data_IF_254561187414
#
_entry.id   IF_254561187414
#
_cell.length_a   1.000
_cell.length_b   1.000
_cell.length_c   1.000
_cell.angle_alpha   90.00
_cell.angle_beta   90.00
_cell.angle_gamma   90.00
#
_symmetry.space_group_name_H-M   'P 1'
#
loop_
_entity.id
_entity.type
_entity.pdbx_description
1 polymer ?
#
# COMPACT_ATOMS: atom_id res chain seq x y z
N UNK A 1 18.03 -3.63 12.81
CA UNK A 1 17.33 -4.75 11.83
C UNK A 1 16.01 -4.19 11.15
N UNK A 2 15.00 -3.67 11.70
CA UNK A 2 13.78 -3.47 11.24
C UNK A 2 13.92 -2.22 10.51
N UNK A 3 14.56 -1.05 10.56
CA UNK A 3 15.01 0.13 9.74
C UNK A 3 15.91 -0.25 8.19
N UNK A 4 16.74 -1.40 8.72
CA UNK A 4 17.21 -1.54 7.62
C UNK A 4 16.65 -2.45 6.54
N UNK A 5 15.69 -3.53 6.97
CA UNK A 5 14.75 -3.95 6.27
C UNK A 5 13.73 -3.35 5.54
N UNK A 6 13.63 -2.48 5.60
CA UNK A 6 12.63 -1.15 5.21
C UNK A 6 13.27 -0.06 4.30
N UNK A 7 14.36 0.06 4.76
CA UNK A 7 15.37 0.78 3.88
C UNK A 7 15.88 -0.26 2.43
N UNK A 8 16.07 -1.10 2.26
CA UNK A 8 16.31 -2.37 1.41
C UNK A 8 15.20 -2.65 0.40
N UNK A 9 13.78 -2.75 1.29
CA UNK A 9 12.96 -3.07 0.27
C UNK A 9 12.22 -1.67 -0.32
N UNK A 10 12.45 -0.60 0.44
CA UNK A 10 12.28 0.61 -0.30
C UNK A 10 12.80 1.25 -1.55
N UNK A 11 14.38 0.27 -1.41
CA UNK A 11 15.35 0.61 -2.50
C UNK A 11 14.70 -0.17 -3.79
N UNK A 12 13.90 -1.77 -3.67
CA UNK A 12 13.63 -2.56 -4.33
C UNK A 12 12.36 -1.53 -5.52
N UNK A 13 11.25 -1.30 -4.18
CA UNK A 13 10.44 -0.24 -4.51
C UNK A 13 10.54 1.24 -5.66
N UNK A 14 11.59 1.61 -5.64
CA UNK A 14 12.25 2.52 -5.36
C UNK A 14 13.31 2.22 -6.96
N UNK A 15 13.26 1.15 -7.43
CA UNK A 15 14.71 1.28 -8.50
C UNK A 15 13.61 2.10 -9.75
N UNK A 16 14.65 2.08 -10.96
CA UNK A 16 14.31 3.06 -11.83
C UNK A 16 13.44 1.85 -13.16
N UNK A 17 13.75 0.54 -13.03
CA UNK A 17 13.23 -0.18 -13.95
C UNK A 17 12.85 -1.95 -13.04
N UNK A 18 11.61 -2.80 -13.68
CA UNK A 18 11.18 -3.97 -13.07
C UNK A 18 12.10 -4.79 -13.14
N UNK A 19 13.08 -4.82 -13.64
CA UNK A 19 14.24 -5.54 -14.14
C UNK A 19 15.55 -5.09 -12.95
N UNK A 20 15.59 -4.14 -12.85
CA UNK A 20 16.11 -3.64 -11.57
C UNK A 20 15.87 -3.84 -10.01
N UNK A 21 14.44 -3.92 -10.12
CA UNK A 21 13.63 -4.29 -8.84
C UNK A 21 14.22 -5.73 -8.50
N UNK A 22 13.70 -6.65 -9.42
CA UNK A 22 13.82 -8.22 -9.36
C UNK A 22 15.63 -8.55 -8.92
N UNK A 23 16.22 -7.56 -9.58
CA UNK A 23 17.69 -7.84 -9.22
C UNK A 23 18.21 -7.20 -8.08
N UNK A 24 17.69 -5.93 -7.49
CA UNK A 24 17.33 -5.63 -6.31
C UNK A 24 17.21 -7.16 -4.78
N UNK A 25 15.83 -7.14 -5.33
CA UNK A 25 15.19 -8.14 -4.80
C UNK A 25 15.96 -9.86 -4.20
N UNK A 26 16.86 -9.88 -6.05
CA UNK A 26 17.67 -11.18 -5.62
C UNK A 26 18.30 -11.10 -4.94
N UNK A 27 19.22 -9.46 -4.55
CA UNK A 27 20.44 -9.57 -4.02
C UNK A 27 20.27 -9.73 -2.40
N UNK A 28 19.09 -8.84 -2.23
CA UNK A 28 18.65 -9.00 -0.33
C UNK A 28 17.78 -10.02 0.15
N UNK A 29 17.28 -10.95 -0.83
CA UNK A 29 17.36 -12.40 -0.47
C UNK A 29 18.51 -13.25 -0.01
N UNK A 30 19.24 -12.95 -0.58
CA UNK A 30 21.09 -13.97 -0.26
C UNK A 30 21.97 -12.91 0.17
N UNK A 31 21.41 -11.54 0.98
CA UNK A 31 22.07 -10.80 2.15
C UNK A 31 21.11 -10.95 3.24
N UNK A 32 20.06 -11.48 3.34
CA UNK A 32 19.77 -11.75 4.37
C UNK A 32 19.11 -13.53 5.08
N UNK A 33 19.35 -14.06 3.86
CA UNK A 33 19.12 -15.72 3.72
C UNK A 33 19.92 -16.36 5.29
N UNK A 34 20.91 -15.92 6.02
CA UNK A 34 21.14 -17.00 6.83
C UNK A 34 21.07 -15.74 8.15
N UNK A 35 21.11 -14.54 8.10
CA UNK A 35 20.60 -14.04 9.15
C UNK A 35 19.00 -14.01 9.41
N UNK A 36 18.28 -14.02 8.82
CA UNK A 36 16.60 -14.02 8.70
C UNK A 36 16.07 -14.73 7.46
N UNK A 37 16.32 -16.45 7.65
CA UNK A 37 15.52 -16.94 6.46
C UNK A 37 14.05 -17.16 6.40
N UNK A 38 13.30 -16.76 7.25
CA UNK A 38 12.40 -16.56 7.24
C UNK A 38 11.56 -15.29 6.32
N UNK A 39 12.41 -14.14 6.36
CA UNK A 39 12.27 -13.07 5.64
C UNK A 39 12.67 -13.01 4.37
N UNK A 40 14.11 -14.03 4.24
CA UNK A 40 14.52 -14.17 2.88
C UNK A 40 13.36 -14.75 2.00
N UNK A 41 13.11 -16.16 2.38
CA UNK A 41 11.37 -16.71 1.77
C UNK A 41 10.24 -15.98 1.83
N UNK A 42 9.89 -14.72 2.57
CA UNK A 42 8.86 -14.31 2.90
C UNK A 42 9.07 -13.04 1.91
N UNK A 43 10.35 -12.50 1.53
CA UNK A 43 10.63 -10.94 0.23
C UNK A 43 10.51 -12.20 -1.03
N UNK A 44 11.24 -13.21 -1.28
CA UNK A 44 10.98 -14.16 -2.72
C UNK A 44 9.69 -13.98 -2.89
N UNK A 45 8.73 -14.39 -2.14
CA UNK A 45 7.54 -15.13 -2.59
C UNK A 45 6.23 -13.40 -2.58
N UNK A 46 6.87 -12.87 -1.79
CA UNK A 46 5.61 -11.91 -2.01
C UNK A 46 5.67 -10.38 -2.46
N UNK A 47 6.94 -10.13 -2.40
CA UNK A 47 7.75 -9.14 -3.27
C UNK A 47 7.21 -8.58 -4.57
N UNK A 48 7.68 -9.59 -5.44
CA UNK A 48 7.21 -9.94 -6.82
C UNK A 48 5.85 -9.44 -7.01
N UNK A 49 5.05 -9.99 -6.60
CA UNK A 49 3.54 -9.35 -6.38
C UNK A 49 3.15 -7.55 -6.32
N UNK A 50 4.13 -7.10 -5.43
CA UNK A 50 4.37 -5.63 -5.48
C UNK A 50 4.71 -4.57 -6.77
N UNK A 51 5.85 -5.70 -7.40
CA UNK A 51 6.65 -4.99 -8.40
C UNK A 51 5.22 -4.99 -10.04
N UNK A 52 3.98 -5.19 -9.65
CA UNK A 52 3.01 -4.52 -10.60
C UNK A 52 2.80 -3.27 -10.66
N UNK A 53 3.46 -2.97 -9.70
CA UNK A 53 3.75 -0.93 -9.94
C UNK A 53 4.41 -0.61 -10.98
N UNK A 54 5.33 -1.78 -11.65
CA UNK A 54 6.44 -1.09 -12.54
C UNK A 54 5.45 -0.87 -13.86
N UNK A 55 4.02 -1.48 -14.22
CA UNK A 55 3.47 -1.65 -14.90
C UNK A 55 2.48 -0.22 -15.09
N UNK A 56 2.49 0.95 -14.33
CA UNK A 56 2.03 1.65 -14.24
C UNK A 56 3.43 2.94 -14.81
N UNK A 57 2.66 4.15 -15.52
CA UNK A 57 3.51 5.17 -15.81
C UNK A 57 4.08 5.51 -14.14
N UNK A 58 5.47 6.36 -14.71
CA UNK A 58 6.52 6.43 -13.66
C UNK A 58 5.50 7.77 -13.13
N UNK A 59 4.84 8.60 -13.33
CA UNK A 59 4.17 9.72 -12.14
C UNK A 59 3.03 8.98 -11.16
N UNK A 60 2.68 7.81 -11.83
CA UNK A 60 1.79 6.94 -11.07
C UNK A 60 2.17 6.19 -9.75
N UNK A 61 3.19 5.56 -10.03
CA UNK A 61 3.82 4.99 -9.28
C UNK A 61 4.00 4.91 -7.80
N UNK A 62 4.65 6.41 -7.37
CA UNK A 62 4.57 7.07 -6.09
C UNK A 62 2.91 6.57 -5.19
N UNK A 63 1.99 6.74 -5.98
CA UNK A 63 0.54 6.71 -5.95
C UNK A 63 0.37 5.21 -5.04
N UNK A 64 0.34 3.93 -6.48
CA UNK A 64 -0.26 2.83 -6.47
C UNK A 64 1.07 1.94 -5.23
N UNK A 65 2.21 2.35 -4.87
CA UNK A 65 3.00 1.67 -4.36
C UNK A 65 2.47 1.60 -2.46
N UNK A 66 2.00 2.88 -2.24
CA UNK A 66 1.82 3.27 -1.07
C UNK A 66 0.97 3.46 -0.75
N UNK A 67 0.40 2.61 0.42
CA UNK A 67 -0.88 2.22 1.44
C UNK A 67 -1.15 3.76 2.22
N UNK A 68 -0.87 4.73 1.69
CA UNK A 68 -0.75 5.90 2.69
C UNK A 68 -2.14 6.40 2.48
N UNK A 69 -3.12 6.40 1.76
CA UNK A 69 -4.54 6.65 1.08
C UNK A 69 -5.61 6.01 2.02
N UNK A 70 -4.86 4.40 1.63
CA UNK A 70 -5.80 3.47 2.50
C UNK A 70 -5.47 3.29 4.58
N UNK A 71 -4.14 3.90 4.89
CA UNK A 71 -4.01 4.29 6.50
C UNK A 71 -4.51 5.34 6.71
N UNK A 72 -5.10 6.66 5.85
CA UNK A 72 -5.20 7.82 6.35
C UNK A 72 -6.92 7.09 6.73
N UNK A 73 -7.59 6.15 5.35
CA UNK A 73 -8.89 5.88 5.28
C UNK A 73 -9.32 5.12 7.13
N UNK A 74 -8.31 4.34 6.73
CA UNK A 74 -8.60 3.75 8.53
C UNK A 74 -7.97 4.23 9.87
N UNK A 75 -7.47 5.50 9.63
CA UNK A 75 -7.01 5.88 10.91
C UNK A 75 -8.49 6.93 11.26
N UNK A 76 -9.23 7.20 9.75
CA UNK A 76 -10.66 8.19 10.05
C UNK A 76 -11.74 6.89 10.76
N UNK A 77 -11.68 6.06 10.14
CA UNK A 77 -13.08 5.18 10.66
C UNK A 77 -12.64 4.51 11.75
N UNK A 78 -11.49 4.51 12.57
CA UNK A 78 -10.61 4.12 13.94
C UNK A 78 -11.11 5.17 14.77
N UNK A 79 -11.21 6.90 14.12
CA UNK A 79 -11.19 7.62 14.48
C UNK A 79 -12.75 7.75 15.14
N UNK A 80 -13.86 8.00 14.72
CA UNK A 80 -15.06 8.00 14.60
C UNK A 80 -15.40 6.73 15.47
N UNK A 81 -15.45 5.73 14.92
CA UNK A 81 -15.54 4.79 15.77
C UNK A 81 -15.22 4.81 17.16
N UNK A 82 -14.24 4.91 17.56
CA UNK A 82 -13.36 4.90 19.28
C UNK A 82 -14.49 5.85 19.91
N UNK A 83 -15.47 6.98 19.52
CA UNK A 83 -16.47 7.42 20.34
C UNK A 83 -17.40 6.56 20.69
N UNK A 84 -18.09 5.34 20.12
CA UNK A 84 -19.04 5.04 20.26
C UNK A 84 -18.57 4.04 21.90
N UNK A 85 -17.43 3.40 21.79
CA UNK A 85 -16.97 2.51 22.74
C UNK A 85 -17.15 1.14 22.45
N UNK A 86 -18.59 1.04 22.48
CA UNK A 86 -19.16 -0.67 22.48
C UNK A 86 -20.49 -0.21 21.16
N UNK A 87 -20.39 -0.81 20.25
CA UNK A 87 -21.78 -1.28 19.43
C UNK A 87 -22.73 -1.99 19.65
N UNK A 88 -23.86 -2.04 20.13
CA UNK A 88 -25.02 -3.09 20.76
C UNK A 88 -25.29 -4.46 19.76
N UNK A 89 -25.21 -4.18 17.82
CA UNK A 89 -24.75 -5.18 16.93
C UNK A 89 -24.14 -4.54 15.93
N UNK A 90 -23.16 -5.83 14.86
CA UNK A 90 -22.69 -5.77 13.53
C UNK A 90 -23.24 -4.59 13.20
N UNK A 91 -24.64 -4.80 12.66
CA UNK A 91 -25.61 -3.49 11.69
C UNK A 91 -25.16 -1.96 12.05
N UNK A 92 -25.22 -1.77 13.91
CA UNK A 92 -24.61 -0.50 14.27
C UNK A 92 -23.63 -0.15 13.78
N UNK A 93 -22.35 -0.90 14.05
CA UNK A 93 -21.15 -0.32 13.27
C UNK A 93 -20.98 -0.12 11.95
N UNK A 94 -21.74 -0.96 11.14
CA UNK A 94 -21.96 -1.21 9.27
C UNK A 94 -22.68 0.09 9.36
N UNK A 95 -23.43 0.99 9.57
CA UNK A 95 -23.73 1.95 9.72
C UNK A 95 -22.76 3.24 10.21
N UNK A 96 -22.43 2.74 10.84
CA UNK A 96 -21.31 4.10 11.60
C UNK A 96 -20.16 3.99 9.95
N UNK A 97 -19.57 3.11 9.90
CA UNK A 97 -18.47 2.91 9.15
C UNK A 97 -19.02 3.12 7.58
N UNK A 98 -19.98 2.83 7.49
CA UNK A 98 -20.71 2.85 5.68
C UNK A 98 -20.86 4.57 5.86
N UNK A 99 -21.30 4.96 6.93
CA UNK A 99 -21.73 6.63 6.68
C UNK A 99 -20.41 7.61 6.95
N UNK A 100 -19.14 6.74 7.77
CA UNK A 100 -18.03 7.43 7.66
C UNK A 100 -17.79 7.17 6.19
N UNK A 101 -17.47 6.38 5.27
CA UNK A 101 -16.87 5.93 4.00
C UNK A 101 -17.81 6.81 3.09
N UNK A 102 -18.89 7.10 2.98
CA UNK A 102 -19.64 8.31 2.14
C UNK A 102 -19.56 9.19 2.48
N UNK A 103 -19.32 9.84 3.77
CA UNK A 103 -18.50 11.39 3.88
C UNK A 103 -17.00 11.75 3.44
N UNK A 104 -16.25 10.76 3.51
CA UNK A 104 -14.82 10.55 2.89
C UNK A 104 -15.13 10.48 1.38
N UNK A 105 -16.28 9.96 0.96
CA UNK A 105 -16.57 9.77 -1.01
C UNK A 105 -16.75 10.84 -1.54
N UNK A 106 -17.53 11.89 -1.00
CA UNK A 106 -18.15 12.83 -1.11
C UNK A 106 -16.73 13.78 -1.38
N UNK A 107 -15.83 13.67 -0.09
CA UNK A 107 -14.63 14.38 0.19
C UNK A 107 -13.88 14.28 -1.02
N UNK A 108 -14.04 13.05 -1.28
CA UNK A 108 -12.80 12.55 -2.65
C UNK A 108 -13.25 12.86 -3.91
N UNK A 109 -14.27 13.05 -4.17
CA UNK A 109 -14.87 14.11 -5.60
C UNK A 109 -15.56 15.21 -5.99
N UNK A 110 -15.04 15.44 -4.46
CA UNK A 110 -15.08 17.65 -4.24
C UNK A 110 -13.22 17.89 -4.44
N UNK A 111 -12.78 17.09 -3.85
CA UNK A 111 -11.56 17.72 -3.66
C UNK A 111 -10.35 17.28 -4.60
N UNK A 112 -9.05 17.70 -4.32
CA UNK A 112 -7.67 17.52 -5.51
C UNK A 112 -7.71 16.04 -5.80
N UNK A 113 -7.89 15.91 -7.07
CA UNK A 113 -7.73 14.35 -7.46
C UNK A 113 -6.01 13.72 -7.11
N UNK A 114 -6.65 12.77 -6.48
CA UNK A 114 -4.99 11.86 -5.62
C UNK A 114 -4.82 10.63 -6.87
N UNK A 115 -5.25 10.37 -7.85
CA UNK A 115 -4.76 9.80 -8.54
C UNK A 115 -5.33 10.35 -10.14
N UNK A 116 -4.57 10.62 -10.96
CA UNK A 116 -5.39 10.42 -12.46
C UNK A 116 -4.85 9.66 -13.43
N UNK A 117 -6.11 8.85 -13.56
CA UNK A 117 -5.80 7.60 -14.68
C UNK A 117 -5.91 8.11 -15.99
N UNK A 118 -5.67 8.10 -16.84
CA UNK A 118 -5.81 8.75 -18.47
C UNK A 118 -6.46 7.34 -18.90
N UNK A 119 -7.37 6.55 -19.65
CA UNK A 119 -7.79 5.48 -20.16
C UNK A 119 -6.53 4.88 -20.52
N UNK A 120 -5.86 5.70 -21.54
CA UNK A 120 -4.71 4.93 -22.53
C UNK A 120 -3.72 4.42 -22.03
N UNK A 121 -3.67 4.95 -20.55
CA UNK A 121 -2.26 4.78 -19.77
C UNK A 121 -2.52 3.09 -18.42
N UNK A 122 -3.90 2.91 -18.63
CA UNK A 122 -4.26 1.60 -17.86
C UNK A 122 -4.04 0.26 -18.35
N UNK A 123 -2.97 -0.61 -17.90
CA UNK A 123 -2.69 -1.54 -18.90
C UNK A 123 -3.38 -2.73 -18.77
N UNK A 124 -5.47 -2.45 -18.33
CA UNK A 124 -6.21 -3.57 -18.54
C UNK A 124 -7.19 -2.81 -19.35
#
# INVERSE_FOLDING_TARGET
>A
MKVEVAADIRAIFNAATRHGAETLLAAMVKKYEKRASHLATWMEENIPEGLTVFSFPMSHRRCVRTANSLERLNREVRRRSRVAVLFPNVRSCERLVTAVLMEIGEEWETSRTYLRLDPEEVPF
#
